data_IF_314790096714
#
_entry.id   IF_314790096714
#
_cell.length_a   1.000
_cell.length_b   1.000
_cell.length_c   1.000
_cell.angle_alpha   90.00
_cell.angle_beta   90.00
_cell.angle_gamma   90.00
#
_symmetry.space_group_name_H-M   'P 1'
#
loop_
_entity.id
_entity.type
_entity.pdbx_description
1 polymer ?
#
# COMPACT_ATOMS: atom_id res chain seq x y z
N UNK A 1 9.46 -19.24 12.13
CA UNK A 1 9.05 -20.81 12.10
C UNK A 1 9.88 -21.69 12.27
N UNK A 2 11.19 -21.98 11.08
CA UNK A 2 11.44 -22.77 10.64
C UNK A 2 13.15 -22.95 11.73
N UNK A 3 13.48 -21.59 12.35
CA UNK A 3 14.19 -21.64 13.40
C UNK A 3 14.15 -22.12 14.94
N UNK A 4 12.86 -21.87 14.85
CA UNK A 4 12.05 -22.58 16.24
C UNK A 4 11.53 -23.83 15.74
N UNK A 5 11.76 -24.85 14.76
CA UNK A 5 12.05 -26.23 14.76
C UNK A 5 10.56 -26.17 14.14
N UNK A 6 9.61 -25.63 13.97
CA UNK A 6 8.35 -25.64 13.11
C UNK A 6 8.44 -26.47 11.21
N UNK A 7 8.08 -26.92 11.14
CA UNK A 7 8.28 -27.86 9.69
C UNK A 7 7.25 -27.08 8.70
N UNK A 8 7.50 -26.27 7.75
CA UNK A 8 6.93 -25.26 7.06
C UNK A 8 6.32 -26.12 5.81
N UNK A 9 5.38 -26.28 5.20
CA UNK A 9 5.08 -27.37 4.07
C UNK A 9 4.62 -26.73 3.21
N UNK A 10 4.69 -25.65 2.71
CA UNK A 10 4.96 -25.15 1.61
C UNK A 10 4.03 -23.81 1.74
N UNK A 11 4.05 -22.61 1.52
CA UNK A 11 3.50 -21.22 1.50
C UNK A 11 2.39 -21.00 0.00
N UNK A 12 1.33 -21.26 -0.30
CA UNK A 12 0.11 -20.61 -1.10
C UNK A 12 -0.28 -19.58 -1.05
N UNK A 13 -0.45 -19.14 -2.26
CA UNK A 13 -0.60 -17.28 -2.85
C UNK A 13 -1.44 -18.02 -4.10
N UNK A 14 -2.68 -17.08 -3.76
CA UNK A 14 -3.97 -17.29 -4.90
C UNK A 14 -3.27 -16.62 -6.21
N UNK A 15 -2.43 -15.38 -6.19
CA UNK A 15 -1.99 -14.33 -7.73
C UNK A 15 -0.98 -15.35 -8.21
N UNK A 16 -0.71 -15.71 -9.42
CA UNK A 16 0.19 -16.13 -10.39
C UNK A 16 1.27 -15.22 -10.39
N UNK A 17 1.60 -14.33 -9.22
CA UNK A 17 2.83 -13.57 -8.69
C UNK A 17 2.95 -13.35 -7.85
N UNK A 18 4.02 -13.66 -6.74
CA UNK A 18 4.16 -13.68 -5.03
C UNK A 18 3.70 -12.12 -5.03
N UNK A 19 2.96 -12.20 -3.62
CA UNK A 19 2.63 -10.63 -3.19
C UNK A 19 3.40 -10.11 -2.10
N UNK A 20 4.76 -10.90 -1.89
CA UNK A 20 5.53 -10.52 -0.50
C UNK A 20 6.35 -10.16 -1.45
N UNK A 21 7.33 -9.03 -0.55
CA UNK A 21 8.49 -8.14 -0.99
C UNK A 21 9.55 -9.72 -1.48
N UNK A 22 10.30 -8.97 -2.81
CA UNK A 22 10.99 -9.86 -2.89
C UNK A 22 12.05 -10.43 -2.53
N UNK A 23 12.76 -9.68 -1.06
CA UNK A 23 13.60 -10.07 -0.37
C UNK A 23 13.35 -10.92 0.27
N UNK A 24 11.98 -11.38 0.91
CA UNK A 24 11.46 -12.06 1.78
C UNK A 24 11.48 -13.03 0.80
N UNK A 25 10.92 -13.08 -0.27
CA UNK A 25 10.71 -14.58 -1.18
C UNK A 25 12.08 -15.34 -1.20
N UNK A 26 13.37 -14.21 -1.62
CA UNK A 26 14.86 -14.80 -1.00
C UNK A 26 14.95 -15.21 0.13
N UNK A 27 14.99 -14.99 1.13
CA UNK A 27 15.74 -15.07 2.36
C UNK A 27 14.61 -15.81 3.39
N UNK A 28 13.29 -15.76 3.06
CA UNK A 28 12.53 -16.54 3.83
C UNK A 28 11.94 -17.94 3.11
N UNK A 29 11.83 -17.84 1.74
CA UNK A 29 11.48 -19.25 1.01
C UNK A 29 12.65 -19.98 0.79
N UNK A 30 13.15 -19.21 -0.08
CA UNK A 30 14.53 -20.31 -0.98
C UNK A 30 15.33 -20.75 -0.25
N UNK A 31 16.05 -19.47 1.10
CA UNK A 31 17.04 -20.14 1.59
C UNK A 31 16.94 -21.27 2.79
N UNK A 32 15.48 -21.45 2.77
CA UNK A 32 15.21 -22.42 3.48
C UNK A 32 14.34 -23.69 2.75
N UNK A 33 14.89 -23.51 1.73
CA UNK A 33 14.11 -24.34 0.88
C UNK A 33 12.35 -24.96 1.10
N UNK A 34 11.74 -23.85 1.57
CA UNK A 34 10.24 -23.96 1.63
C UNK A 34 9.09 -23.71 0.22
N UNK A 35 8.65 -24.57 -0.04
CA UNK A 35 7.92 -24.51 -1.34
C UNK A 35 6.59 -23.40 -1.66
N UNK A 36 7.06 -22.88 -2.95
CA UNK A 36 5.95 -21.37 -3.12
C UNK A 36 5.27 -22.10 -3.80
N UNK A 37 3.46 -22.38 -3.84
CA UNK A 37 2.97 -22.47 -4.92
C UNK A 37 1.58 -21.33 -5.00
N UNK A 38 2.24 -20.82 -6.28
CA UNK A 38 1.45 -19.93 -6.77
C UNK A 38 0.44 -19.87 -7.68
N UNK A 39 -0.83 -19.50 -7.94
CA UNK A 39 -2.27 -19.68 -8.54
C UNK A 39 -2.87 -20.67 -7.43
N UNK A 40 -2.85 -20.80 -6.15
CA UNK A 40 -3.56 -22.26 -5.32
C UNK A 40 -4.10 -20.79 -4.16
N UNK A 41 -5.12 -21.39 -3.11
CA UNK A 41 -5.82 -21.43 -2.03
C UNK A 41 -6.45 -22.17 -1.24
N UNK A 42 -6.44 -22.23 -0.02
CA UNK A 42 -7.13 -23.14 1.12
C UNK A 42 -8.42 -22.71 0.63
N UNK A 43 -9.03 -23.93 0.25
CA UNK A 43 -10.36 -24.41 0.48
C UNK A 43 -11.38 -24.72 1.03
N UNK A 44 -10.43 -25.64 2.27
CA UNK A 44 -11.26 -26.39 3.35
C UNK A 44 -10.25 -25.97 4.55
N UNK A 45 -10.73 -26.63 5.68
CA UNK A 45 -9.80 -26.79 7.20
C UNK A 45 -10.42 -28.01 7.62
N UNK A 46 -9.67 -28.81 8.14
CA UNK A 46 -9.91 -30.18 8.99
C UNK A 46 -9.35 -29.89 10.35
N UNK A 47 -10.51 -30.62 11.07
CA UNK A 47 -10.56 -30.86 12.25
C UNK A 47 -11.42 -30.15 13.19
N UNK A 48 -12.02 -29.96 14.52
CA UNK A 48 -12.82 -29.52 15.25
C UNK A 48 -12.17 -28.89 16.74
N UNK A 49 -11.28 -29.64 17.43
CA UNK A 49 -11.27 -29.12 18.57
C UNK A 49 -9.49 -28.14 18.10
N UNK A 50 -9.37 -28.93 17.06
CA UNK A 50 -7.40 -29.01 16.62
C UNK A 50 -7.36 -29.26 14.80
N UNK A 51 -7.01 -28.35 14.05
CA UNK A 51 -5.90 -28.07 13.11
C UNK A 51 -5.42 -29.93 12.78
N UNK A 52 -6.00 -30.62 11.97
CA UNK A 52 -5.65 -31.67 11.11
C UNK A 52 -5.16 -31.98 9.73
N UNK A 53 -5.35 -30.71 9.20
CA UNK A 53 -4.85 -30.53 7.39
C UNK A 53 -6.00 -29.41 6.91
N UNK A 54 -5.55 -28.92 5.53
CA UNK A 54 -6.14 -27.87 5.10
C UNK A 54 -6.45 -29.20 4.05
N UNK A 55 -7.15 -28.17 2.81
CA UNK A 55 -7.47 -28.70 1.35
C UNK A 55 -7.12 -27.57 0.55
N UNK A 56 -6.49 -27.68 -0.26
CA UNK A 56 -5.53 -26.30 -1.17
C UNK A 56 -6.18 -26.66 -2.63
N UNK A 57 -6.43 -26.09 -3.60
CA UNK A 57 -7.10 -25.60 -4.84
C UNK A 57 -5.90 -25.12 -5.93
N UNK A 58 -5.86 -25.44 -7.15
CA UNK A 58 -5.65 -24.21 -8.24
C UNK A 58 -6.69 -23.14 -7.89
N UNK A 59 -6.51 -22.14 -8.20
CA UNK A 59 -7.34 -20.94 -9.20
C UNK A 59 -7.19 -20.53 -10.42
N UNK A 60 -8.10 -20.03 -11.11
CA UNK A 60 -8.60 -19.60 -12.27
C UNK A 60 -7.82 -18.19 -12.27
N UNK A 61 -8.01 -17.30 -13.44
CA UNK A 61 -7.75 -15.94 -13.82
C UNK A 61 -8.33 -15.05 -13.00
N UNK A 62 -9.76 -15.49 -12.12
CA UNK A 62 -10.17 -14.77 -11.12
C UNK A 62 -10.31 -15.47 -10.10
N UNK A 63 -9.41 -16.11 -9.24
CA UNK A 63 -8.99 -16.34 -7.82
C UNK A 63 -9.90 -17.20 -7.84
N UNK A 64 -10.81 -18.30 -8.81
CA UNK A 64 -11.68 -18.79 -8.22
C UNK A 64 -10.85 -20.75 -8.03
N UNK A 65 -11.56 -21.16 -6.97
CA UNK A 65 -11.03 -22.56 -6.74
C UNK A 65 -11.37 -23.22 -8.04
N UNK A 66 -10.52 -24.20 -8.89
CA UNK A 66 -10.87 -24.88 -9.85
C UNK A 66 -10.72 -26.17 -9.42
N UNK A 67 -12.35 -26.84 -9.46
CA UNK A 67 -12.88 -28.15 -9.31
C UNK A 67 -11.82 -28.86 -9.82
N UNK A 68 -11.82 -30.20 -8.78
CA UNK A 68 -10.86 -30.88 -9.19
C UNK A 68 -9.70 -30.99 -8.92
N UNK A 69 -8.64 -29.87 -8.61
CA UNK A 69 -7.49 -29.77 -8.28
C UNK A 69 -7.02 -29.86 -6.93
N UNK A 70 -8.52 -30.49 -6.04
CA UNK A 70 -8.17 -30.32 -4.62
C UNK A 70 -6.83 -31.43 -4.33
N UNK A 71 -6.56 -30.80 -3.17
CA UNK A 71 -5.42 -31.47 -2.61
C UNK A 71 -5.11 -31.42 -1.05
N UNK A 72 -5.28 -32.37 -0.12
CA UNK A 72 -5.07 -32.31 1.28
C UNK A 72 -3.85 -32.52 1.57
N UNK A 73 -3.38 -31.64 2.59
CA UNK A 73 -2.17 -31.71 3.65
C UNK A 73 -2.86 -31.99 4.69
N UNK A 74 -1.66 -32.63 5.11
CA UNK A 74 -2.18 -32.75 6.81
C UNK A 74 -1.36 -31.87 7.69
N UNK A 75 -1.55 -31.05 8.59
CA UNK A 75 -0.70 -30.18 9.18
C UNK A 75 -1.42 -29.81 10.41
N UNK A 76 -0.74 -29.30 11.68
CA UNK A 76 -1.11 -28.64 12.43
C UNK A 76 -1.52 -27.54 13.23
N UNK A 77 -1.17 -26.86 12.09
CA UNK A 77 -1.18 -25.28 11.93
C UNK A 77 -1.56 -24.58 10.78
N UNK A 78 -2.08 -23.88 10.59
CA UNK A 78 -2.38 -22.65 8.78
C UNK A 78 -2.09 -21.14 9.22
N UNK A 79 -1.73 -20.52 8.80
CA UNK A 79 -1.17 -19.40 9.24
C UNK A 79 -1.85 -18.67 7.93
N UNK A 80 -2.92 -17.66 8.17
CA UNK A 80 -3.25 -16.94 7.29
C UNK A 80 -2.65 -15.39 7.07
N UNK A 81 -2.10 -15.37 5.58
CA UNK A 81 -1.39 -13.65 5.40
C UNK A 81 -1.82 -13.12 4.26
N UNK A 82 -3.53 -13.16 4.20
CA UNK A 82 -4.49 -12.61 3.25
C UNK A 82 -4.40 -10.86 2.76
N UNK A 83 -3.67 -10.11 3.65
CA UNK A 83 -3.06 -8.98 3.36
C UNK A 83 -4.07 -8.23 4.46
N UNK A 84 -3.63 -7.04 4.79
CA UNK A 84 -4.22 -5.94 5.85
C UNK A 84 -5.31 -5.30 5.01
N UNK A 85 -6.39 -5.13 5.50
CA UNK A 85 -7.41 -3.95 5.62
C UNK A 85 -7.34 -2.49 6.24
N UNK A 86 -7.58 -1.64 5.64
CA UNK A 86 -7.20 -0.44 6.94
C UNK A 86 -8.47 -0.49 7.87
N UNK A 87 -8.15 -0.04 9.06
CA UNK A 87 -9.22 -0.34 10.32
C UNK A 87 -9.92 1.22 10.40
N UNK A 88 -11.01 1.19 9.79
CA UNK A 88 -11.34 2.71 9.67
C UNK A 88 -13.08 3.05 9.87
N UNK A 89 -13.71 2.06 10.83
CA UNK A 89 -15.02 2.08 11.36
C UNK A 89 -15.21 3.10 12.18
N UNK A 90 -14.03 4.16 12.90
CA UNK A 90 -14.04 5.26 13.55
C UNK A 90 -14.36 6.72 12.99
N UNK A 91 -13.45 6.37 11.37
CA UNK A 91 -13.44 7.81 10.53
C UNK A 91 -14.93 7.74 10.17
N UNK A 92 -15.21 6.24 9.60
CA UNK A 92 -16.25 6.31 8.89
C UNK A 92 -17.79 6.70 9.85
N UNK A 93 -17.69 6.02 11.04
CA UNK A 93 -18.51 7.12 12.15
C UNK A 93 -18.96 8.44 12.37
N UNK A 94 -17.42 9.28 11.59
CA UNK A 94 -17.59 10.41 12.25
C UNK A 94 -17.89 11.31 10.74
N UNK A 95 -18.41 10.29 9.15
CA UNK A 95 -18.19 10.68 8.15
C UNK A 95 -17.03 11.20 7.56
N UNK A 96 -15.76 10.73 7.59
CA UNK A 96 -14.93 11.55 7.25
C UNK A 96 -14.71 10.49 5.85
N UNK A 97 -14.33 10.93 4.54
CA UNK A 97 -14.41 10.37 3.20
C UNK A 97 -13.49 9.71 3.41
N UNK A 98 -13.19 8.03 2.86
CA UNK A 98 -12.48 7.47 2.39
C UNK A 98 -11.37 7.22 1.17
N UNK A 99 -10.41 6.55 0.83
CA UNK A 99 -10.08 7.30 -0.93
C UNK A 99 -10.22 5.72 -1.57
N UNK A 100 -11.00 5.55 -2.66
CA UNK A 100 -11.41 3.92 -2.83
C UNK A 100 -10.05 3.04 -3.32
N UNK A 101 -8.97 3.30 -3.41
CA UNK A 101 -7.25 2.67 -3.40
C UNK A 101 -6.78 2.20 -2.16
N UNK A 102 -6.36 2.95 -1.42
CA UNK A 102 -5.94 2.90 -0.28
C UNK A 102 -6.89 2.44 0.62
N UNK A 103 -8.39 2.53 0.84
CA UNK A 103 -9.02 2.56 1.86
C UNK A 103 -9.47 3.24 3.31
N UNK A 104 -7.94 3.77 3.61
CA UNK A 104 -8.38 4.91 4.33
C UNK A 104 -8.47 6.35 4.06
N UNK A 105 -8.40 7.23 5.14
CA UNK A 105 -8.85 8.74 4.91
C UNK A 105 -8.58 9.58 3.82
N UNK A 106 -8.93 10.33 2.76
CA UNK A 106 -8.38 11.69 2.00
C UNK A 106 -7.64 12.11 3.25
N UNK A 107 -6.53 12.84 2.87
CA UNK A 107 -5.72 13.51 3.97
C UNK A 107 -4.71 14.66 3.34
N UNK A 108 -4.51 15.62 3.66
CA UNK A 108 -3.54 16.69 3.17
C UNK A 108 -1.88 16.02 3.80
N UNK A 109 -0.99 17.24 2.94
CA UNK A 109 0.49 16.65 3.38
C UNK A 109 0.82 16.77 5.03
N UNK A 110 0.09 16.84 5.61
CA UNK A 110 -0.07 17.39 7.66
C UNK A 110 -0.83 15.90 8.31
N UNK A 111 -1.72 15.07 7.04
CA UNK A 111 -2.14 13.92 7.56
C UNK A 111 -3.11 14.35 7.97
N UNK A 112 -3.72 15.67 8.14
CA UNK A 112 -4.99 16.24 8.26
C UNK A 112 -6.09 15.95 7.19
N UNK A 113 -7.27 15.00 7.83
CA UNK A 113 -8.65 14.54 6.57
C UNK A 113 -9.37 15.73 6.18
N UNK A 114 -10.41 15.23 5.78
CA UNK A 114 -11.26 16.46 5.28
C UNK A 114 -11.77 17.39 6.22
N UNK A 115 -11.97 16.13 7.50
CA UNK A 115 -13.04 17.12 8.48
C UNK A 115 -11.57 17.46 9.24
N UNK A 116 -11.65 18.83 9.62
CA UNK A 116 -10.69 19.62 10.43
C UNK A 116 -10.28 18.88 11.63
N UNK A 117 -9.37 19.00 12.37
CA UNK A 117 -8.99 18.39 13.58
C UNK A 117 -9.04 16.38 13.38
N UNK A 118 -9.60 16.57 12.56
CA UNK A 118 -9.36 14.53 12.46
C UNK A 118 -7.99 14.38 11.27
N UNK A 119 -6.69 13.29 12.12
CA UNK A 119 -5.59 13.29 11.37
C UNK A 119 -6.01 11.39 11.54
N UNK A 120 -5.21 11.05 10.06
CA UNK A 120 -5.17 9.82 10.51
C UNK A 120 -3.72 9.28 10.05
N UNK A 121 -3.10 8.61 10.25
CA UNK A 121 -1.62 7.62 10.16
C UNK A 121 -1.86 6.05 10.13
N UNK A 122 -0.42 6.24 10.08
CA UNK A 122 -0.29 4.35 10.05
C UNK A 122 -0.60 3.44 8.72
N UNK A 123 -1.18 2.36 9.31
CA UNK A 123 -2.11 1.43 8.39
C UNK A 123 -3.70 1.27 8.40
N UNK A 124 -3.85 2.70 9.30
CA UNK A 124 -5.41 2.98 9.00
C UNK A 124 -5.19 3.97 7.72
N UNK A 125 -4.50 4.95 7.56
CA UNK A 125 -4.31 5.74 6.42
C UNK A 125 -3.95 5.03 4.79
N UNK A 126 -3.09 3.76 4.74
CA UNK A 126 -2.75 2.91 4.07
C UNK A 126 -1.89 1.88 4.37
N UNK A 127 -1.83 0.73 3.78
CA UNK A 127 -0.97 -0.13 4.50
C UNK A 127 0.71 0.11 4.11
N UNK A 128 1.06 0.22 5.34
CA UNK A 128 2.54 0.11 5.64
C UNK A 128 3.57 -1.26 5.18
N UNK A 129 4.63 -1.03 4.42
CA UNK A 129 5.71 -2.12 4.32
C UNK A 129 6.52 -2.12 5.43
N UNK A 130 6.77 -1.20 5.98
CA UNK A 130 7.62 -1.22 7.21
C UNK A 130 7.00 -0.75 8.46
N UNK A 131 6.75 -1.18 9.75
CA UNK A 131 7.29 0.17 10.90
C UNK A 131 7.38 1.13 11.12
N UNK A 132 8.73 1.19 10.48
CA UNK A 132 9.40 2.57 10.63
C UNK A 132 8.37 3.93 9.87
N UNK A 133 8.17 3.49 8.71
CA UNK A 133 6.81 4.21 7.66
C UNK A 133 5.39 4.79 9.07
N UNK A 134 5.13 3.76 9.41
CA UNK A 134 4.18 3.80 10.31
C UNK A 134 3.93 4.13 11.45
N UNK A 135 5.43 4.50 12.20
CA UNK A 135 5.97 5.27 13.20
C UNK A 135 6.55 6.94 12.62
N UNK A 136 6.50 7.06 11.84
CA UNK A 136 7.10 8.10 10.76
C UNK A 136 5.73 9.58 10.83
N UNK A 137 4.33 8.27 10.24
CA UNK A 137 3.46 9.28 10.32
C UNK A 137 2.69 9.15 11.24
N UNK A 138 2.74 8.87 12.30
CA UNK A 138 2.04 8.85 14.10
C UNK A 138 2.78 9.87 14.50
N UNK A 139 4.52 10.00 14.67
CA UNK A 139 4.78 11.21 14.28
C UNK A 139 4.53 12.75 13.70
N UNK A 140 4.64 12.57 12.67
CA UNK A 140 3.91 13.88 11.86
C UNK A 140 2.18 14.19 12.16
N UNK A 141 1.52 12.85 12.28
CA UNK A 141 -0.19 13.28 12.35
C UNK A 141 -0.04 13.33 13.99
N UNK A 142 0.72 13.03 14.88
CA UNK A 142 0.92 14.30 16.23
C UNK A 142 1.66 14.95 16.54
N UNK A 143 2.55 15.78 15.54
CA UNK A 143 2.81 17.15 15.67
C UNK A 143 1.78 17.58 14.68
N UNK A 144 1.07 17.40 13.94
CA UNK A 144 0.53 18.42 12.91
C UNK A 144 -0.52 18.60 13.88
N UNK A 145 -1.73 17.82 14.75
CA UNK A 145 -2.41 17.27 15.79
C UNK A 145 -2.22 18.48 16.95
N UNK A 146 -1.19 18.70 17.56
CA UNK A 146 -0.54 19.46 18.30
C UNK A 146 -0.50 20.76 18.20
N UNK A 147 -0.32 21.52 16.86
CA UNK A 147 -0.03 22.54 16.33
C UNK A 147 -1.75 22.99 15.99
N UNK A 148 -2.55 21.77 15.61
CA UNK A 148 -3.71 22.05 15.03
C UNK A 148 -4.43 23.51 15.73
N UNK A 149 -4.60 24.20 14.58
CA UNK A 149 -5.79 25.70 14.65
C UNK A 149 -6.62 26.16 13.44
N UNK A 150 -7.52 26.20 14.20
CA UNK A 150 -8.83 25.55 13.03
C UNK A 150 -8.62 27.35 11.93
N UNK A 151 -8.57 26.90 10.68
CA UNK A 151 -8.14 28.04 10.00
C UNK A 151 -8.99 27.35 8.25
N UNK A 152 -8.99 28.75 7.39
CA UNK A 152 -9.70 28.31 6.54
C UNK A 152 -8.24 27.69 5.56
N UNK A 153 -8.89 26.56 4.69
CA UNK A 153 -8.00 25.86 4.50
C UNK A 153 -8.03 26.14 2.61
N UNK A 154 -7.35 25.97 1.96
CA UNK A 154 -6.83 25.94 0.53
C UNK A 154 -6.03 25.07 -0.29
N UNK A 155 -7.00 23.87 -0.58
CA UNK A 155 -6.94 23.22 -1.29
C UNK A 155 -6.25 22.95 -2.39
N UNK A 156 -5.53 21.89 -3.20
CA UNK A 156 -5.84 21.25 -4.34
C UNK A 156 -5.58 19.91 -4.47
N UNK A 157 -6.29 19.03 -5.05
CA UNK A 157 -5.60 17.76 -5.06
C UNK A 157 -5.00 17.47 -5.74
N UNK A 158 -4.44 16.34 -5.37
CA UNK A 158 -3.20 15.99 -5.73
C UNK A 158 -3.81 14.21 -7.24
N UNK A 159 -3.90 14.65 -8.45
CA UNK A 159 -4.14 13.27 -9.18
C UNK A 159 -3.34 12.39 -9.47
N UNK A 160 -3.51 11.55 -9.90
CA UNK A 160 -2.74 10.47 -10.83
C UNK A 160 -2.84 9.46 -12.16
N UNK A 161 -2.20 9.21 -12.59
CA UNK A 161 -2.14 8.34 -13.75
C UNK A 161 -2.67 6.66 -13.37
N UNK A 162 -3.63 6.39 -14.15
CA UNK A 162 -3.85 4.57 -14.46
C UNK A 162 -2.64 4.15 -13.49
N UNK A 163 -1.68 4.16 -14.09
CA UNK A 163 -0.49 3.05 -13.32
C UNK A 163 0.16 3.35 -12.14
N UNK A 164 -0.60 4.31 -11.20
CA UNK A 164 -0.39 4.03 -10.07
C UNK A 164 -1.53 3.21 -9.09
N UNK A 165 -1.50 2.80 -8.50
CA UNK A 165 -2.42 1.98 -7.07
C UNK A 165 -3.11 3.10 -6.48
N UNK A 166 -2.52 3.35 -5.98
CA UNK A 166 -2.62 4.77 -5.00
C UNK A 166 -1.11 5.47 -5.17
N UNK A 167 -1.33 6.91 -3.84
CA UNK A 167 -0.67 7.80 -3.85
C UNK A 167 -0.82 8.29 -2.77
N UNK A 168 -0.66 8.65 -1.43
CA UNK A 168 -1.48 9.55 -0.37
C UNK A 168 0.53 10.91 -0.21
N UNK A 169 -0.29 11.71 0.27
CA UNK A 169 -1.38 12.24 0.41
C UNK A 169 -2.06 12.88 -0.70
N UNK A 170 -3.51 12.65 -0.56
CA UNK A 170 -4.34 13.00 -2.18
C UNK A 170 -4.91 14.70 -2.12
N UNK A 171 -4.34 15.12 -1.14
CA UNK A 171 -4.33 16.51 -0.86
C UNK A 171 -3.23 17.38 -0.64
N UNK A 172 -2.94 18.79 -0.82
CA UNK A 172 -1.95 19.40 -0.40
C UNK A 172 -2.80 21.06 0.15
N UNK A 173 -2.94 21.43 1.11
CA UNK A 173 -3.07 22.81 1.88
C UNK A 173 -2.01 23.79 1.40
N UNK A 174 -2.61 24.98 0.68
CA UNK A 174 -1.61 25.31 0.31
C UNK A 174 -1.17 26.68 1.24
N UNK A 175 -2.07 26.66 2.41
CA UNK A 175 -2.13 27.61 3.99
C UNK A 175 -1.17 27.10 4.82
N UNK A 176 -0.53 25.91 4.76
CA UNK A 176 0.14 25.14 5.72
C UNK A 176 1.59 25.01 4.73
N UNK A 177 2.64 24.37 5.47
CA UNK A 177 4.02 24.39 5.03
C UNK A 177 4.18 22.92 4.44
N UNK A 178 4.55 23.51 2.85
CA UNK A 178 4.62 21.89 2.13
C UNK A 178 5.94 22.25 1.45
N UNK A 179 7.04 22.62 2.36
CA UNK A 179 8.55 22.41 2.26
C UNK A 179 9.03 21.23 2.31
N UNK A 180 8.61 20.28 3.55
CA UNK A 180 8.70 18.83 2.98
C UNK A 180 7.69 17.37 3.42
N UNK A 181 7.00 17.84 1.79
CA UNK A 181 5.60 16.85 2.19
C UNK A 181 6.06 15.39 1.40
N UNK A 182 6.13 14.18 2.53
CA UNK A 182 6.48 12.88 2.36
C UNK A 182 5.29 12.21 1.55
N UNK A 183 5.29 11.75 0.21
CA UNK A 183 4.56 11.06 -0.41
C UNK A 183 4.90 9.62 -0.37
N UNK A 184 3.83 8.10 -0.35
CA UNK A 184 3.84 7.56 -0.46
C UNK A 184 3.09 6.93 -1.66
N UNK A 185 3.46 5.94 -2.38
CA UNK A 185 2.49 5.49 -3.92
C UNK A 185 3.34 3.85 -4.02
N UNK A 186 2.42 3.00 -5.06
CA UNK A 186 2.75 2.09 -4.99
C UNK A 186 1.89 2.47 -6.64
N UNK A 187 3.18 1.33 -7.55
CA UNK A 187 2.61 1.01 -8.74
C UNK A 187 1.10 0.21 -9.00
N UNK A 188 0.32 0.54 -9.80
CA UNK A 188 -1.06 -0.56 -10.33
C UNK A 188 -0.43 -1.95 -10.80
N UNK A 189 0.58 -2.20 -11.89
CA UNK A 189 1.34 -2.67 -12.00
C UNK A 189 2.56 -2.73 -12.11
N UNK A 190 2.99 -4.63 -12.66
CA UNK A 190 4.69 -4.33 -12.49
C UNK A 190 5.30 -3.42 -13.84
N UNK A 191 5.85 -2.56 -13.81
CA UNK A 191 6.58 -1.63 -14.89
C UNK A 191 7.98 -1.81 -14.57
N UNK A 192 8.92 -2.37 -16.20
CA UNK A 192 10.73 -1.85 -16.10
C UNK A 192 10.54 -0.42 -15.85
N UNK A 193 11.52 -0.12 -16.86
CA UNK A 193 12.58 1.43 -16.54
C UNK A 193 11.67 2.25 -17.07
N UNK A 194 11.07 3.42 -15.79
CA UNK A 194 10.13 4.25 -15.77
C UNK A 194 10.40 5.56 -15.08
N UNK A 195 9.94 6.44 -15.39
CA UNK A 195 9.68 7.52 -14.95
C UNK A 195 8.71 8.40 -14.06
N UNK A 196 8.75 8.45 -12.80
CA UNK A 196 7.74 9.02 -12.24
C UNK A 196 7.79 10.88 -12.39
N UNK A 197 6.73 11.68 -13.01
CA UNK A 197 6.96 12.89 -13.42
C UNK A 197 5.55 13.44 -12.69
N UNK A 198 5.86 14.65 -11.96
CA UNK A 198 5.45 15.68 -11.56
C UNK A 198 4.96 16.76 -12.44
N UNK A 199 3.31 17.35 -12.60
CA UNK A 199 3.47 18.31 -13.20
C UNK A 199 2.29 19.16 -12.31
N UNK A 200 2.74 20.81 -12.18
CA UNK A 200 1.90 21.64 -12.18
C UNK A 200 1.54 22.65 -13.01
N UNK A 201 -0.37 22.21 -13.25
CA UNK A 201 -0.78 23.38 -14.24
C UNK A 201 -0.43 22.95 -15.65
N UNK A 202 0.06 21.70 -16.16
CA UNK A 202 0.31 21.13 -16.98
C UNK A 202 1.81 21.04 -17.58
N UNK A 203 2.58 21.96 -16.73
CA UNK A 203 4.14 21.71 -16.78
C UNK A 203 4.74 20.88 -15.78
N UNK A 204 5.90 19.63 -16.56
CA UNK A 204 6.74 19.06 -15.91
C UNK A 204 7.83 20.21 -14.73
N UNK A 205 7.80 19.90 -13.26
CA UNK A 205 8.27 20.70 -12.19
C UNK A 205 9.35 19.85 -11.64
N UNK A 206 9.29 18.39 -11.93
CA UNK A 206 9.83 17.31 -11.38
C UNK A 206 9.88 16.12 -11.87
N UNK A 207 10.96 15.35 -11.71
CA UNK A 207 10.93 13.93 -12.23
C UNK A 207 11.78 13.04 -11.51
N UNK A 208 11.89 11.65 -11.21
CA UNK A 208 12.17 10.77 -10.97
C UNK A 208 12.79 9.27 -12.13
N UNK A 209 13.25 8.94 -11.85
CA UNK A 209 14.04 7.46 -13.00
C UNK A 209 13.49 6.08 -11.93
N UNK A 210 13.18 4.78 -12.33
CA UNK A 210 13.01 4.24 -11.21
C UNK A 210 13.36 2.79 -12.35
N UNK A 211 14.27 1.71 -11.83
CA UNK A 211 14.91 0.34 -13.05
C UNK A 211 13.45 -0.35 -12.84
N UNK A 212 12.65 -0.40 -12.08
CA UNK A 212 11.19 -0.98 -12.12
C UNK A 212 10.53 -0.34 -11.35
N UNK A 213 9.10 -0.84 -10.60
CA UNK A 213 8.17 -0.33 -9.84
C UNK A 213 7.52 -1.65 -9.71
N UNK A 214 7.16 -2.09 -9.08
CA UNK A 214 6.27 -3.32 -8.53
C UNK A 214 4.64 -3.30 -7.01
N UNK A 215 4.14 -3.78 -7.35
CA UNK A 215 2.61 -3.31 -6.52
C UNK A 215 2.94 -3.73 -5.17
N UNK A 216 3.90 -4.82 -4.79
CA UNK A 216 4.03 -5.37 -3.67
C UNK A 216 5.12 -3.94 -3.03
N UNK A 217 6.18 -3.48 -3.34
CA UNK A 217 6.98 -2.72 -2.96
C UNK A 217 6.39 -1.26 -2.97
N UNK A 218 6.49 -0.38 -1.69
CA UNK A 218 6.05 0.53 -1.52
C UNK A 218 6.99 1.44 -1.75
N UNK A 219 6.88 2.36 -2.42
CA UNK A 219 7.77 3.85 -2.74
C UNK A 219 7.61 5.52 -1.74
N UNK A 220 8.95 5.91 -1.56
CA UNK A 220 8.51 6.53 -0.87
C UNK A 220 9.28 8.01 -1.29
N UNK A 221 8.86 9.24 -1.73
CA UNK A 221 9.62 10.55 -1.62
C UNK A 221 9.18 11.71 -1.16
N UNK A 222 9.80 12.52 -0.40
CA UNK A 222 9.83 13.23 0.12
C UNK A 222 10.25 15.08 -0.93
N UNK A 223 8.76 15.89 -1.51
CA UNK A 223 9.22 16.45 -2.07
C UNK A 223 8.63 18.30 -1.26
N UNK A 224 9.33 19.45 -2.02
CA UNK A 224 9.82 20.81 -1.14
C UNK A 224 8.14 21.50 -2.64
N UNK A 225 6.57 21.07 -2.32
CA UNK A 225 6.08 21.51 -2.85
C UNK A 225 6.27 23.29 -2.64
N UNK A 226 6.26 23.74 -1.91
CA UNK A 226 6.59 25.45 -1.85
C UNK A 226 7.33 26.16 -2.95
N UNK A 227 8.90 25.11 -2.95
CA UNK A 227 9.84 25.41 -4.23
C UNK A 227 9.21 25.35 -5.76
N UNK A 228 8.63 24.04 -5.89
CA UNK A 228 8.02 24.06 -6.77
C UNK A 228 7.02 24.70 -7.27
N UNK A 229 6.01 25.37 -6.97
CA UNK A 229 5.07 26.94 -7.26
C UNK A 229 3.88 25.92 -7.01
N UNK A 230 3.34 25.49 -6.06
CA UNK A 230 2.59 25.35 -5.09
C UNK A 230 0.89 26.26 -5.33
N UNK A 231 1.57 27.83 -4.69
CA UNK A 231 0.79 28.15 -3.84
C UNK A 231 -0.10 29.04 -5.02
N UNK A 232 0.08 29.07 -6.41
CA UNK A 232 -0.98 29.26 -7.43
C UNK A 232 -1.70 28.47 -8.15
N UNK A 233 -0.83 27.16 -7.88
CA UNK A 233 -1.72 25.71 -8.47
C UNK A 233 -3.03 25.51 -8.35
N UNK A 234 -3.67 25.22 -9.60
CA UNK A 234 -4.82 24.42 -9.78
C UNK A 234 -4.87 23.25 -10.38
N UNK A 235 -3.71 22.59 -10.98
CA UNK A 235 -3.86 21.34 -10.86
C UNK A 235 -2.25 20.21 -10.89
N UNK A 236 -2.50 19.62 -9.57
CA UNK A 236 -1.29 18.64 -9.22
C UNK A 236 -1.19 17.26 -9.61
N UNK A 237 -0.34 16.73 -10.78
CA UNK A 237 -0.66 15.64 -11.44
C UNK A 237 0.29 14.89 -11.03
N UNK A 238 0.61 13.45 -10.90
CA UNK A 238 1.71 12.73 -11.16
C UNK A 238 1.66 11.33 -12.20
N UNK A 239 2.38 11.44 -13.33
CA UNK A 239 1.90 10.23 -13.81
C UNK A 239 3.43 9.19 -13.88
N UNK A 240 3.48 8.23 -14.53
CA UNK A 240 4.46 7.21 -14.83
C UNK A 240 4.62 7.06 -16.19
N UNK A 241 5.56 7.60 -16.64
CA UNK A 241 6.03 7.30 -18.37
C UNK A 241 6.94 6.13 -18.16
N UNK A 242 6.00 5.06 -18.82
CA UNK A 242 7.24 3.70 -18.93
C UNK A 242 8.19 4.32 -20.32
N UNK A 243 9.53 3.76 -20.49
CA UNK A 243 10.38 3.68 -21.19
C UNK A 243 9.82 2.74 -22.58
N UNK A 244 9.52 3.36 -23.74
CA UNK A 244 9.65 2.86 -25.03
C UNK A 244 10.56 2.16 -25.49
N UNK A 245 10.37 0.69 -25.07
CA UNK A 245 11.19 -0.51 -25.62
C UNK A 245 11.63 -0.01 -26.84
#
# INVERSE_FOLDING_TARGET
LTLEGAEVLGVYEAKPTPSGLTRNIHQCLHDYDIPLHLSHTVTRVFGADRLTGVEVAEVDAHMRPITGTEQRIDCDALIVSVGLIPENELAESLGVPLDGHTRGPVCDGQLMTEIPGIFSCGNALHVNDLVDYVSASGELAGRSAAHFAAHTRDEVAVTISNDFGYLVPQRLDRTQDNSAVTLYFRSAEVLGPCRVVLTIDGSEVWSRRYPFLRPPEMQQLTLDFDKLGIADASDVHFEIEVAKA
#
